data_IF_186991352163
#
_entry.id   IF_186991352163
#
_cell.length_a   1.000
_cell.length_b   1.000
_cell.length_c   1.000
_cell.angle_alpha   90.00
_cell.angle_beta   90.00
_cell.angle_gamma   90.00
#
_symmetry.space_group_name_H-M   'P 1'
#
loop_
_entity.id
_entity.type
_entity.pdbx_description
1 polymer ?
#
# COMPACT_ATOMS: atom_id res chain seq x y z
N UNK A 1 -22.11 38.64 -21.41
CA UNK A 1 -21.82 37.36 -20.48
C UNK A 1 -20.38 37.08 -20.69
N UNK A 2 -19.83 37.42 -19.77
CA UNK A 2 -18.37 37.09 -19.40
C UNK A 2 -17.82 35.71 -19.79
N UNK A 3 -16.81 35.18 -20.62
CA UNK A 3 -16.85 33.99 -20.62
C UNK A 3 -15.78 33.26 -19.20
N UNK A 4 -16.48 32.15 -19.28
CA UNK A 4 -16.18 31.10 -17.96
C UNK A 4 -14.62 31.01 -17.52
N UNK A 5 -13.94 30.89 -19.02
CA UNK A 5 -12.35 30.96 -18.91
C UNK A 5 -11.23 32.33 -18.64
N UNK A 6 -12.61 33.33 -18.30
CA UNK A 6 -11.32 34.57 -18.57
C UNK A 6 -10.45 34.99 -17.39
N UNK A 7 -10.79 34.12 -16.36
CA UNK A 7 -9.84 34.47 -15.22
C UNK A 7 -8.88 33.14 -15.02
N UNK A 8 -8.68 32.12 -15.90
CA UNK A 8 -7.85 31.28 -15.47
C UNK A 8 -5.70 31.75 -16.45
N UNK A 9 -5.48 30.83 -15.35
CA UNK A 9 -4.12 31.71 -15.65
C UNK A 9 -3.39 30.84 -16.88
N UNK A 10 -3.33 31.58 -17.92
CA UNK A 10 -2.43 30.75 -19.12
C UNK A 10 -1.17 30.28 -19.00
N UNK A 11 -0.09 30.61 -18.00
CA UNK A 11 1.43 30.05 -17.92
C UNK A 11 1.73 28.91 -17.16
N UNK A 12 2.46 28.41 -17.91
CA UNK A 12 3.32 26.87 -17.85
C UNK A 12 3.50 27.16 -16.26
N UNK A 13 2.77 26.30 -15.75
CA UNK A 13 2.95 25.76 -14.10
C UNK A 13 4.30 25.13 -13.43
N UNK A 14 4.78 26.05 -12.94
CA UNK A 14 6.22 26.03 -12.22
C UNK A 14 5.94 25.48 -10.85
N UNK A 15 6.60 24.36 -10.72
CA UNK A 15 6.74 23.48 -9.67
C UNK A 15 7.87 23.81 -8.33
N UNK A 16 7.56 23.95 -6.99
CA UNK A 16 9.10 24.66 -6.39
C UNK A 16 10.15 23.78 -6.34
N UNK A 17 9.83 22.94 -7.05
CA UNK A 17 11.26 21.69 -7.40
C UNK A 17 11.97 21.54 -8.70
N UNK A 18 11.51 22.41 -9.36
CA UNK A 18 11.35 21.85 -10.81
C UNK A 18 13.13 22.42 -11.35
N UNK A 19 14.09 21.89 -10.76
CA UNK A 19 15.58 22.04 -11.02
C UNK A 19 15.64 21.84 -12.19
N UNK A 20 16.29 22.41 -13.26
CA UNK A 20 16.84 21.56 -14.38
C UNK A 20 17.70 20.13 -14.48
N UNK A 21 16.80 19.20 -15.07
CA UNK A 21 17.90 17.71 -15.14
C UNK A 21 18.77 17.87 -16.14
N UNK A 22 20.14 18.52 -16.11
CA UNK A 22 20.94 18.00 -16.68
C UNK A 22 21.42 16.77 -16.70
N UNK A 23 20.75 16.37 -18.01
CA UNK A 23 21.88 14.85 -18.80
C UNK A 23 23.40 14.61 -18.51
N UNK A 24 23.40 14.10 -16.56
CA UNK A 24 25.26 13.28 -17.34
C UNK A 24 25.27 12.62 -16.06
N UNK A 25 26.09 11.18 -16.79
CA UNK A 25 26.84 10.20 -16.29
C UNK A 25 26.08 8.88 -15.30
N UNK A 26 25.28 8.27 -15.53
CA UNK A 26 24.39 7.19 -15.07
C UNK A 26 25.25 6.17 -15.13
N UNK A 27 26.09 6.26 -13.78
CA UNK A 27 26.63 4.60 -13.19
C UNK A 27 27.10 4.90 -11.61
N UNK A 28 27.97 5.66 -11.63
CA UNK A 28 28.83 5.89 -10.07
C UNK A 28 28.32 6.26 -9.03
N UNK A 29 27.12 7.63 -9.30
CA UNK A 29 26.40 8.22 -8.51
C UNK A 29 25.30 6.88 -7.99
N UNK A 30 24.70 6.12 -8.43
CA UNK A 30 23.77 5.23 -8.39
C UNK A 30 23.98 4.26 -6.66
N UNK A 31 25.29 3.98 -6.56
CA UNK A 31 25.78 3.69 -5.13
C UNK A 31 25.57 3.68 -4.29
N UNK A 32 26.36 5.23 -4.36
CA UNK A 32 26.64 6.36 -3.63
C UNK A 32 25.14 7.08 -3.14
N UNK A 33 24.06 7.27 -3.57
CA UNK A 33 22.88 7.23 -3.70
C UNK A 33 21.88 6.36 -2.54
N UNK A 34 22.40 4.83 -3.26
CA UNK A 34 21.87 4.06 -2.34
C UNK A 34 22.05 3.72 -1.00
N UNK A 35 23.11 4.27 -0.74
CA UNK A 35 24.12 4.36 0.49
C UNK A 35 23.39 5.61 1.16
N UNK A 36 23.40 6.45 0.21
CA UNK A 36 22.56 7.85 1.49
C UNK A 36 21.16 7.49 1.89
N UNK A 37 20.17 7.04 0.83
CA UNK A 37 18.89 6.34 1.46
C UNK A 37 18.52 5.78 2.33
N UNK A 38 19.41 4.67 2.55
CA UNK A 38 19.62 3.75 3.27
C UNK A 38 20.01 4.52 4.78
N UNK A 39 20.66 5.17 4.27
CA UNK A 39 21.37 5.79 5.97
C UNK A 39 20.34 6.75 6.78
N UNK A 40 19.68 7.40 5.03
CA UNK A 40 18.59 8.54 5.62
C UNK A 40 17.09 8.05 6.55
N UNK A 41 17.01 6.82 5.71
CA UNK A 41 15.97 5.62 6.06
C UNK A 41 16.66 5.40 7.93
N UNK A 42 17.39 5.21 8.51
CA UNK A 42 17.53 4.37 9.57
C UNK A 42 17.94 5.44 10.34
N UNK A 43 18.46 6.97 10.02
CA UNK A 43 18.01 8.04 10.69
C UNK A 43 17.03 8.64 11.13
N UNK A 44 16.28 8.69 10.23
CA UNK A 44 14.72 9.64 10.22
C UNK A 44 13.36 8.56 9.78
N UNK A 45 12.71 8.06 10.88
CA UNK A 45 11.63 7.08 10.68
C UNK A 45 10.35 7.89 10.57
N UNK A 46 10.26 9.23 10.08
CA UNK A 46 9.70 10.22 10.12
C UNK A 46 8.96 11.12 8.55
N UNK A 47 9.21 10.60 7.91
CA UNK A 47 8.68 10.99 6.41
C UNK A 47 9.34 10.00 4.73
N UNK A 48 8.46 9.18 4.24
CA UNK A 48 9.20 8.95 3.18
C UNK A 48 8.37 7.60 2.61
N UNK A 49 7.70 7.49 1.64
CA UNK A 49 7.16 6.07 1.03
C UNK A 49 6.09 5.31 1.07
N UNK A 50 5.14 5.88 0.06
CA UNK A 50 3.74 5.65 -0.30
C UNK A 50 3.75 3.71 -0.26
N UNK A 51 3.57 2.92 0.95
CA UNK A 51 3.17 1.71 1.14
C UNK A 51 1.54 1.88 1.47
N UNK A 52 0.67 1.95 0.86
CA UNK A 52 -0.66 1.67 1.26
C UNK A 52 -1.06 0.69 2.59
N UNK A 53 -0.11 0.66 3.49
CA UNK A 53 -0.82 -0.25 4.57
C UNK A 53 -2.15 0.97 5.06
N UNK A 54 -3.21 0.39 4.97
CA UNK A 54 -4.37 1.20 5.62
C UNK A 54 -3.95 0.79 7.43
N UNK A 55 -2.96 1.23 7.69
CA UNK A 55 -3.22 2.03 9.08
C UNK A 55 -4.34 2.38 9.58
N UNK A 56 -5.09 2.06 10.39
CA UNK A 56 -6.12 3.15 10.82
C UNK A 56 -5.55 4.05 11.16
N UNK A 57 -5.81 5.17 10.80
CA UNK A 57 -5.17 6.65 11.66
C UNK A 57 -5.49 6.43 13.02
N UNK A 58 -4.56 6.64 13.60
CA UNK A 58 -4.89 6.93 14.91
C UNK A 58 -4.67 8.59 14.93
N UNK A 59 -5.92 8.72 14.48
CA UNK A 59 -6.58 10.15 14.91
C UNK A 59 -6.21 10.45 16.14
N UNK A 60 -5.14 11.14 16.61
CA UNK A 60 -4.85 11.66 17.78
C UNK A 60 -5.50 13.38 17.57
N UNK A 61 -6.64 13.32 17.25
CA UNK A 61 -7.63 14.73 17.26
C UNK A 61 -8.30 14.69 18.56
N UNK A 62 -7.99 14.73 19.46
CA UNK A 62 -8.64 15.29 20.74
C UNK A 62 -10.09 14.64 21.09
N UNK A 63 -10.17 13.31 20.56
CA UNK A 63 -11.50 12.90 20.72
C UNK A 63 -11.47 11.62 21.96
N UNK A 64 -12.16 12.11 22.57
CA UNK A 64 -12.09 11.04 24.04
C UNK A 64 -13.04 9.71 23.16
N UNK A 65 -12.19 8.23 23.25
CA UNK A 65 -12.61 7.36 23.16
C UNK A 65 -13.86 6.87 24.31
N UNK A 66 -14.89 6.67 23.57
CA UNK A 66 -15.68 5.65 24.24
C UNK A 66 -15.62 4.42 24.58
N UNK A 67 -16.25 4.11 25.77
CA UNK A 67 -15.88 2.43 26.26
C UNK A 67 -15.33 1.10 25.53
N UNK A 68 -16.60 1.32 24.21
CA UNK A 68 -16.83 0.36 23.37
C UNK A 68 -15.81 0.63 22.37
N UNK A 69 -15.30 1.90 22.29
CA UNK A 69 -14.04 1.97 21.19
C UNK A 69 -12.71 1.52 21.97
N UNK A 70 -12.63 1.78 23.38
CA UNK A 70 -11.41 1.36 24.30
C UNK A 70 -11.13 0.19 23.72
N UNK A 71 -12.20 -0.91 24.38
CA UNK A 71 -12.27 -2.57 24.23
C UNK A 71 -12.02 -3.12 23.27
N UNK A 72 -12.43 -2.61 21.89
CA UNK A 72 -12.73 -2.66 20.92
C UNK A 72 -10.69 -3.09 20.05
N UNK A 73 -10.39 -1.37 20.77
CA UNK A 73 -8.91 -1.12 20.65
C UNK A 73 -7.94 -2.18 20.98
N UNK A 74 -8.06 -3.20 22.44
CA UNK A 74 -7.62 -3.51 23.42
C UNK A 74 -7.50 -5.06 22.69
N UNK A 75 -9.07 -5.31 21.84
CA UNK A 75 -9.06 -6.74 21.42
C UNK A 75 -7.83 -6.55 19.72
N UNK A 76 -7.92 -5.48 19.45
CA UNK A 76 -7.22 -4.99 18.09
C UNK A 76 -5.99 -5.53 18.16
N UNK A 77 -5.46 -4.93 19.20
CA UNK A 77 -3.94 -4.55 20.00
C UNK A 77 -3.38 -6.39 20.19
N UNK A 78 -4.29 -6.93 20.69
CA UNK A 78 -4.44 -8.39 20.92
C UNK A 78 -4.15 -9.05 19.82
N UNK A 79 -4.81 -9.03 19.02
CA UNK A 79 -5.00 -9.62 17.60
C UNK A 79 -4.21 -9.12 16.34
N UNK A 80 -3.78 -8.18 16.56
CA UNK A 80 -2.52 -7.38 15.68
C UNK A 80 -1.20 -8.28 16.13
N UNK A 81 -0.96 -8.68 17.17
CA UNK A 81 0.31 -9.67 17.24
C UNK A 81 0.14 -10.91 16.52
N UNK A 82 -1.20 -11.22 16.86
CA UNK A 82 -0.97 -13.12 16.04
C UNK A 82 -1.26 -12.42 14.35
N UNK A 83 -1.94 -11.27 13.70
CA UNK A 83 -1.63 -11.31 12.24
C UNK A 83 -0.33 -10.56 11.66
N UNK A 84 0.58 -10.29 13.20
CA UNK A 84 2.12 -9.72 12.48
C UNK A 84 2.74 -11.30 12.29
N UNK A 85 2.52 -12.14 13.00
CA UNK A 85 3.33 -13.03 12.98
C UNK A 85 3.17 -14.16 12.22
N UNK A 86 1.94 -14.48 12.10
CA UNK A 86 1.50 -14.92 10.67
C UNK A 86 1.92 -14.82 9.48
N UNK A 87 1.83 -12.96 9.48
CA UNK A 87 1.76 -12.74 8.00
C UNK A 87 3.48 -12.83 7.64
N UNK A 88 4.47 -12.89 9.22
CA UNK A 88 5.86 -12.82 8.78
C UNK A 88 5.98 -14.22 8.84
N UNK A 89 5.28 -15.49 8.86
CA UNK A 89 6.15 -16.72 9.04
C UNK A 89 5.34 -16.86 7.38
N UNK A 90 4.95 -16.67 6.53
CA UNK A 90 4.62 -16.70 4.80
C UNK A 90 5.58 -15.61 3.76
N UNK A 91 6.49 -16.23 3.29
CA UNK A 91 6.64 -15.12 2.28
C UNK A 91 6.15 -15.42 0.82
N UNK A 92 6.06 -13.90 0.49
CA UNK A 92 5.20 -13.54 -0.47
C UNK A 92 4.88 -14.95 -2.03
N UNK A 93 6.31 -15.19 -2.33
CA UNK A 93 6.08 -16.85 -3.21
C UNK A 93 5.14 -17.43 -2.34
N UNK A 94 5.44 -18.42 -1.01
CA UNK A 94 4.59 -19.29 -0.39
C UNK A 94 3.28 -18.31 -0.38
N UNK A 95 2.75 -17.72 -0.09
CA UNK A 95 1.27 -17.52 -0.48
C UNK A 95 0.89 -17.56 -1.94
N UNK A 96 1.57 -16.86 -2.63
CA UNK A 96 1.25 -17.15 -4.12
C UNK A 96 1.04 -18.60 -4.40
N UNK A 97 2.05 -19.54 -4.00
CA UNK A 97 2.39 -20.84 -4.16
C UNK A 97 0.90 -21.48 -3.27
N UNK A 98 0.39 -20.96 -2.65
CA UNK A 98 -0.55 -22.01 -1.96
C UNK A 98 -2.21 -21.15 -2.48
N UNK A 99 -2.17 -20.32 -2.73
CA UNK A 99 -2.93 -19.34 -3.39
C UNK A 99 -3.09 -20.35 -4.93
N UNK A 100 -2.14 -20.24 -5.40
CA UNK A 100 -2.62 -21.18 -6.84
C UNK A 100 -2.91 -22.97 -6.69
N UNK A 101 -2.07 -23.50 -5.52
CA UNK A 101 -3.10 -24.61 -5.34
C UNK A 101 -4.39 -24.87 -5.16
N UNK A 102 -4.97 -23.87 -4.16
CA UNK A 102 -6.02 -23.82 -4.06
C UNK A 102 -6.77 -23.30 -5.30
N UNK A 103 -6.44 -22.37 -6.19
CA UNK A 103 -7.36 -22.73 -7.52
C UNK A 103 -7.14 -23.80 -8.17
N UNK A 104 -6.19 -24.46 -8.03
CA UNK A 104 -6.51 -25.74 -8.57
C UNK A 104 -7.17 -26.69 -8.04
N UNK A 105 -7.30 -26.79 -6.85
CA UNK A 105 -8.60 -27.61 -6.14
C UNK A 105 -9.84 -27.20 -6.39
N UNK A 106 -10.17 -26.03 -6.81
CA UNK A 106 -11.43 -25.49 -7.05
C UNK A 106 -11.77 -26.56 -7.98
N UNK A 107 -13.02 -26.73 -8.03
CA UNK A 107 -13.63 -27.25 -9.47
C UNK A 107 -14.37 -26.48 -10.22
N UNK A 108 -13.81 -26.24 -11.46
CA UNK A 108 -14.27 -25.62 -12.29
C UNK A 108 -16.09 -25.51 -12.43
N UNK A 109 -16.52 -26.59 -12.65
CA UNK A 109 -18.00 -26.62 -12.16
C UNK A 109 -18.83 -26.05 -10.94
N UNK A 110 -19.53 -25.46 -10.35
CA UNK A 110 -20.34 -25.15 -9.09
C UNK A 110 -21.49 -25.99 -9.25
N UNK A 111 -22.31 -26.19 -10.63
CA UNK A 111 -23.14 -27.23 -10.55
C UNK A 111 -23.36 -28.77 -11.04
N UNK A 112 -23.98 -29.28 -10.71
CA UNK A 112 -23.85 -31.16 -11.42
C UNK A 112 -24.78 -30.99 -12.58
N UNK A 113 -24.13 -31.71 -13.30
CA UNK A 113 -24.18 -32.15 -14.64
C UNK A 113 -25.57 -32.40 -14.91
N UNK A 114 -26.90 -31.68 -15.59
CA UNK A 114 -28.24 -32.03 -15.74
C UNK A 114 -28.54 -33.78 -16.27
N UNK A 115 -28.99 -34.80 -15.76
CA UNK A 115 -29.14 -36.12 -16.31
C UNK A 115 -30.46 -35.91 -16.69
N UNK A 116 -30.53 -35.75 -18.20
CA UNK A 116 -30.77 -36.07 -19.35
C UNK A 116 -30.55 -37.34 -19.96
N UNK A 117 -31.73 -38.05 -19.84
CA UNK A 117 -32.07 -39.66 -20.45
C UNK A 117 -31.05 -38.93 -22.08
N UNK A 118 -29.76 -39.42 -22.52
CA UNK A 118 -29.02 -38.98 -24.37
C UNK A 118 -27.79 -39.20 -23.58
N UNK A 119 -27.43 -40.42 -23.55
CA UNK A 119 -26.66 -41.20 -24.57
C UNK A 119 -26.47 -42.76 -24.66
#
# INVERSE_FOLDING_TARGET
MDSEYQHVSKGKLKLKNDSDAKKKHKKKDKRKEKEKVIRAMLEDPGTGGERQQQTPATTSTGRVLTKAEESFKKMQEKMQHKRIVEKAQMTHKQRVEQFNQHLDSLTEHFDIPKVSWTK
#
